data_IF_591073690851
#
_entry.id   IF_591073690851
#
_cell.length_a   1.000
_cell.length_b   1.000
_cell.length_c   1.000
_cell.angle_alpha   90.00
_cell.angle_beta   90.00
_cell.angle_gamma   90.00
#
_symmetry.space_group_name_H-M   'P 1'
#
loop_
_entity.id
_entity.type
_entity.pdbx_description
1 polymer ?
#
# COMPACT_ATOMS: atom_id res chain seq x y z
N UNK A 1 26.09 -23.14 16.27
CA UNK A 1 24.92 -23.44 16.00
C UNK A 1 23.84 -22.20 16.67
N UNK A 2 23.85 -22.09 17.62
CA UNK A 2 22.70 -21.34 18.31
C UNK A 2 22.87 -19.82 17.68
N UNK A 3 23.93 -19.51 17.34
CA UNK A 3 24.28 -17.67 16.80
C UNK A 3 23.52 -17.93 15.34
N UNK A 4 23.39 -19.24 14.44
CA UNK A 4 23.27 -19.02 13.09
C UNK A 4 21.30 -18.94 13.26
N UNK A 5 20.75 -19.72 14.09
CA UNK A 5 19.51 -19.52 14.70
C UNK A 5 18.87 -18.15 14.54
N UNK A 6 19.63 -17.64 15.53
CA UNK A 6 19.33 -15.82 15.90
C UNK A 6 19.29 -15.06 14.94
N UNK A 7 20.57 -14.73 14.18
CA UNK A 7 21.04 -14.20 12.81
C UNK A 7 19.53 -14.64 11.72
N UNK A 8 19.06 -15.76 11.40
CA UNK A 8 18.08 -15.80 10.81
C UNK A 8 16.91 -15.36 10.99
N UNK A 9 17.08 -15.39 12.94
CA UNK A 9 15.60 -15.01 13.37
C UNK A 9 15.22 -13.86 12.88
N UNK A 10 16.15 -13.29 13.36
CA UNK A 10 16.52 -11.26 13.33
C UNK A 10 16.48 -11.09 11.95
N UNK A 11 16.92 -11.50 10.59
CA UNK A 11 16.57 -11.40 9.38
C UNK A 11 15.19 -11.65 9.01
N UNK A 12 14.34 -12.80 9.72
CA UNK A 12 12.84 -13.03 9.58
C UNK A 12 12.49 -11.97 10.05
N UNK A 13 12.83 -11.24 11.22
CA UNK A 13 12.23 -10.34 12.03
C UNK A 13 12.15 -9.11 11.12
N UNK A 14 13.38 -8.62 10.96
CA UNK A 14 13.41 -7.54 9.62
C UNK A 14 13.07 -7.59 8.28
N UNK A 15 12.55 -8.81 7.76
CA UNK A 15 11.48 -8.82 6.62
C UNK A 15 10.08 -9.14 7.06
N UNK A 16 10.10 -9.34 8.05
CA UNK A 16 8.50 -8.80 8.96
C UNK A 16 8.08 -7.96 9.03
N UNK A 17 9.24 -6.51 9.66
CA UNK A 17 8.36 -5.23 9.64
C UNK A 17 8.87 -4.54 8.57
N UNK A 18 9.42 -4.94 7.90
CA UNK A 18 9.90 -4.30 6.52
C UNK A 18 8.39 -4.18 5.17
N UNK A 19 7.59 -5.03 5.26
CA UNK A 19 6.59 -4.66 4.54
C UNK A 19 5.81 -3.67 5.06
N UNK A 20 5.32 -4.02 6.47
CA UNK A 20 4.82 -2.44 7.46
C UNK A 20 5.36 -1.29 7.20
N UNK A 21 6.71 -0.98 7.39
CA UNK A 21 7.31 -0.19 7.47
C UNK A 21 7.34 0.63 5.82
N UNK A 22 6.85 0.07 4.45
CA UNK A 22 7.20 0.41 3.92
C UNK A 22 5.59 1.18 3.19
N UNK A 23 4.71 0.21 3.63
CA UNK A 23 3.42 0.45 3.58
C UNK A 23 3.31 2.05 4.51
N UNK A 24 3.11 1.74 5.28
CA UNK A 24 3.28 2.99 6.55
C UNK A 24 4.41 4.15 6.03
N UNK A 25 5.21 4.34 5.54
CA UNK A 25 5.90 5.14 4.42
C UNK A 25 5.33 5.43 3.12
N UNK A 26 4.80 4.33 2.44
CA UNK A 26 3.75 5.09 1.32
C UNK A 26 2.47 5.94 2.13
N UNK A 27 1.80 5.26 2.80
CA UNK A 27 0.77 6.14 3.51
C UNK A 27 0.76 7.45 3.52
N UNK A 28 2.23 7.85 4.69
CA UNK A 28 2.91 9.19 4.70
C UNK A 28 3.39 10.23 3.48
N UNK A 29 3.80 9.55 2.86
CA UNK A 29 4.17 10.01 1.15
C UNK A 29 3.63 10.64 0.24
N UNK A 30 2.23 9.14 0.43
CA UNK A 30 1.17 9.35 -0.24
C UNK A 30 0.16 10.91 -0.08
N UNK A 31 -0.57 10.48 1.51
CA UNK A 31 -1.15 12.15 2.60
C UNK A 31 -0.25 13.03 2.28
N UNK A 32 0.58 12.81 2.34
CA UNK A 32 1.97 14.55 2.44
C UNK A 32 1.87 15.41 0.74
N UNK A 33 1.99 14.14 -0.07
CA UNK A 33 2.28 14.54 -1.90
C UNK A 33 1.26 14.96 -2.21
N UNK A 34 -0.09 14.40 -1.61
CA UNK A 34 -1.64 14.60 -2.06
C UNK A 34 -1.59 16.24 -1.56
N UNK A 35 -1.50 15.99 -0.29
CA UNK A 35 -2.02 17.54 0.42
C UNK A 35 -1.08 18.86 -0.29
N UNK A 36 0.18 18.80 -0.73
CA UNK A 36 0.65 19.81 -1.66
C UNK A 36 0.80 19.89 -3.18
N UNK A 37 -0.39 18.65 -3.24
CA UNK A 37 -0.47 18.44 -5.27
C UNK A 37 -0.88 20.15 -5.76
N UNK A 38 -1.81 20.64 -5.37
CA UNK A 38 -2.44 21.89 -5.65
C UNK A 38 -1.23 23.01 -5.60
N UNK A 39 -0.30 22.95 -4.93
CA UNK A 39 0.30 24.26 -4.52
C UNK A 39 1.74 24.26 -5.13
N UNK A 40 2.24 23.09 -5.32
CA UNK A 40 3.12 22.39 -6.52
C UNK A 40 3.27 21.03 -7.21
N UNK A 41 2.32 20.97 -8.30
CA UNK A 41 2.51 19.77 -9.04
C UNK A 41 3.86 19.00 -9.75
N UNK A 42 4.93 20.33 -9.84
CA UNK A 42 6.11 19.37 -9.95
C UNK A 42 7.01 18.58 -9.41
N UNK A 43 6.76 19.22 -8.31
CA UNK A 43 7.51 18.55 -6.80
C UNK A 43 6.20 17.39 -6.33
N UNK A 44 5.27 17.54 -6.52
CA UNK A 44 4.56 16.58 -5.79
C UNK A 44 3.62 15.49 -6.60
N UNK A 45 4.44 15.63 -8.01
CA UNK A 45 3.95 14.41 -9.04
C UNK A 45 4.75 13.48 -8.93
N UNK A 46 6.01 12.96 -8.67
CA UNK A 46 7.47 12.39 -8.63
C UNK A 46 6.83 11.51 -7.23
N UNK A 47 6.61 12.35 -6.21
CA UNK A 47 6.36 11.53 -5.11
C UNK A 47 4.87 11.24 -4.83
N UNK A 48 4.28 11.56 -5.59
CA UNK A 48 2.75 10.54 -5.67
C UNK A 48 3.27 9.60 -6.33
N UNK A 49 3.71 9.67 -7.58
CA UNK A 49 4.36 8.24 -8.39
C UNK A 49 5.06 7.29 -7.34
N UNK A 50 6.05 7.68 -6.45
CA UNK A 50 7.47 6.78 -6.15
C UNK A 50 6.11 5.96 -4.68
N UNK A 51 4.77 6.86 -4.18
CA UNK A 51 4.10 6.36 -3.43
C UNK A 51 3.18 5.30 -3.74
N UNK A 52 2.71 5.03 -4.94
CA UNK A 52 2.01 4.04 -5.77
C UNK A 52 2.71 3.15 -5.86
N UNK A 53 4.09 2.91 -6.26
CA UNK A 53 4.85 1.54 -6.46
C UNK A 53 4.99 1.08 -5.05
N UNK A 54 5.21 2.30 -3.78
CA UNK A 54 5.54 1.68 -2.61
C UNK A 54 4.08 0.73 -1.69
N UNK A 55 2.87 1.49 -2.21
CA UNK A 55 1.83 0.67 -2.02
C UNK A 55 1.47 -0.15 -2.43
N UNK A 56 1.99 -0.83 -4.07
CA UNK A 56 2.15 -1.64 -4.15
C UNK A 56 2.90 -3.12 -4.06
N UNK A 57 3.82 -2.20 -3.81
CA UNK A 57 4.74 -3.56 -2.98
C UNK A 57 4.57 -3.71 -1.59
N UNK A 58 4.23 -3.10 -0.91
CA UNK A 58 3.85 -3.12 0.34
C UNK A 58 2.83 -3.55 0.53
N UNK A 59 1.83 -3.46 0.15
CA UNK A 59 0.60 -4.31 0.02
C UNK A 59 0.46 -5.65 -0.62
N UNK A 60 1.39 -5.43 -1.47
CA UNK A 60 1.74 -7.09 -2.01
C UNK A 60 2.27 -8.25 -0.88
N UNK A 61 3.38 -7.85 -0.54
CA UNK A 61 4.14 -8.45 0.48
C UNK A 61 3.29 -8.39 1.92
N UNK A 62 2.46 -7.22 2.66
CA UNK A 62 1.09 -8.06 3.61
C UNK A 62 0.68 -8.64 3.12
N UNK A 63 -0.22 -9.02 1.78
CA UNK A 63 -1.08 -9.53 1.27
C UNK A 63 -0.47 -11.42 1.29
N UNK A 64 0.38 -11.16 0.75
CA UNK A 64 1.45 -12.81 0.70
C UNK A 64 1.74 -12.82 2.33
N UNK A 65 2.12 -12.54 3.18
CA UNK A 65 2.49 -12.82 4.19
C UNK A 65 0.96 -13.36 4.79
N UNK A 66 -0.08 -11.87 5.20
CA UNK A 66 -1.29 -12.10 6.15
C UNK A 66 -2.01 -13.05 5.28
N UNK A 67 -2.44 -13.41 4.40
CA UNK A 67 -3.34 -13.98 3.43
C UNK A 67 -2.40 -15.43 2.88
N UNK A 68 -0.77 -15.22 2.86
CA UNK A 68 -0.80 -16.42 2.38
C UNK A 68 -0.98 -17.07 0.51
N UNK A 69 -1.59 -15.73 -0.03
CA UNK A 69 -2.24 -15.43 -1.47
C UNK A 69 -0.91 -15.16 -2.40
N UNK A 70 -0.86 -15.51 -3.36
CA UNK A 70 0.06 -14.44 -4.43
C UNK A 70 -0.76 -12.81 -4.66
N UNK A 71 0.16 -12.19 -4.55
CA UNK A 71 -0.43 -10.46 -5.09
C UNK A 71 -1.65 -10.92 -6.36
N UNK A 72 -2.72 -10.31 -5.85
CA UNK A 72 -3.65 -10.52 -6.79
C UNK A 72 -3.72 -8.99 -7.88
N UNK A 73 -2.89 -9.46 -9.21
CA UNK A 73 -3.12 -7.76 -10.01
C UNK A 73 -4.32 -7.54 -10.25
N UNK A 74 -5.03 -7.61 -10.06
CA UNK A 74 -6.63 -7.38 -10.15
C UNK A 74 -6.79 -6.30 -8.39
N UNK A 75 -6.81 -7.09 -7.52
CA UNK A 75 -6.75 -5.87 -6.55
C UNK A 75 -5.72 -5.15 -6.34
N UNK A 76 -4.27 -5.17 -6.96
CA UNK A 76 -3.37 -3.94 -6.52
C UNK A 76 -4.05 -3.19 -7.57
N UNK A 77 -4.43 -3.79 -9.48
CA UNK A 77 -5.15 -2.26 -10.05
C UNK A 77 -6.21 -1.87 -9.47
N UNK A 78 -6.67 -2.14 -8.57
CA UNK A 78 -8.18 -1.63 -8.18
C UNK A 78 -7.01 -0.52 -6.91
N UNK A 79 -6.87 -0.54 -6.28
CA UNK A 79 -6.00 -0.05 -5.32
C UNK A 79 -5.54 1.25 -5.84
N UNK A 80 -4.69 0.98 -6.88
CA UNK A 80 -3.96 1.89 -7.45
C UNK A 80 -5.05 3.17 -7.95
N UNK A 81 -6.28 2.60 -9.36
CA UNK A 81 -6.88 3.39 -9.26
C UNK A 81 -7.75 3.63 -8.73
N UNK A 82 -7.71 3.86 -7.49
CA UNK A 82 -8.85 4.74 -6.34
C UNK A 82 -7.58 5.89 -5.67
N UNK A 83 -6.05 5.55 -5.39
CA UNK A 83 -5.11 6.06 -5.49
C UNK A 83 -5.08 7.16 -6.47
N UNK A 84 -5.23 6.76 -7.12
CA UNK A 84 -5.08 8.25 -8.37
C UNK A 84 -6.07 9.02 -8.86
N UNK A 85 -7.31 8.31 -8.52
CA UNK A 85 -7.76 9.11 -8.48
C UNK A 85 -8.47 10.20 -7.54
N UNK A 86 -8.07 9.83 -5.86
CA UNK A 86 -7.75 10.35 -4.80
C UNK A 86 -6.96 12.03 -4.95
N UNK A 87 -5.43 11.50 -5.67
CA UNK A 87 -4.70 12.31 -5.83
C UNK A 87 -4.53 13.91 -6.95
N UNK A 88 -5.93 12.77 -8.30
CA UNK A 88 -6.36 14.08 -9.12
C UNK A 88 -7.01 15.08 -8.68
N UNK A 89 -8.77 14.10 -7.50
CA UNK A 89 -9.06 15.07 -6.60
C UNK A 89 -8.76 16.02 -6.03
N UNK A 90 -7.45 15.61 -5.12
CA UNK A 90 -6.48 16.83 -4.53
C UNK A 90 -6.06 17.74 -5.11
N UNK A 91 -6.27 17.63 -6.34
CA UNK A 91 -5.21 18.67 -7.43
C UNK A 91 -6.43 19.83 -7.85
N UNK A 92 -7.58 19.29 -8.00
CA UNK A 92 -8.61 20.08 -7.90
C UNK A 92 -9.29 20.95 -6.88
N UNK A 93 -9.39 20.12 -5.71
CA UNK A 93 -10.30 20.77 -4.24
C UNK A 93 -8.78 20.48 -3.47
N UNK A 94 -9.31 21.53 -2.63
CA UNK A 94 -8.73 21.49 -1.64
C UNK A 94 -9.11 20.54 -0.25
N UNK A 95 -8.81 19.29 -0.39
CA UNK A 95 -9.12 18.53 1.02
C UNK A 95 -8.33 18.77 1.70
N UNK A 96 -9.21 18.09 2.82
CA UNK A 96 -8.44 17.99 4.61
C UNK A 96 -7.19 16.86 4.93
N UNK A 97 -6.20 17.23 5.28
CA UNK A 97 -5.02 15.83 5.04
C UNK A 97 -5.57 14.24 5.77
N UNK A 98 -6.54 14.80 6.77
CA UNK A 98 -6.99 13.65 7.63
C UNK A 98 -8.09 12.92 6.46
N UNK A 99 -8.97 13.19 5.81
CA UNK A 99 -9.83 12.64 4.96
C UNK A 99 -8.65 12.24 3.55
N UNK A 100 -7.70 12.31 3.60
CA UNK A 100 -7.03 11.36 2.37
C UNK A 100 -6.30 10.49 3.18
N UNK A 101 -5.74 10.83 4.78
CA UNK A 101 -5.28 9.58 5.12
C UNK A 101 -6.26 8.53 5.26
N UNK A 102 -7.66 9.28 5.42
CA UNK A 102 -9.04 7.85 5.29
C UNK A 102 -9.37 7.29 4.35
N UNK A 103 -9.19 8.03 3.21
CA UNK A 103 -9.40 7.42 1.74
C UNK A 103 -8.30 6.85 1.52
N UNK A 104 -6.48 7.09 1.86
CA UNK A 104 -6.03 5.89 1.92
C UNK A 104 -5.75 4.48 2.24
N UNK A 105 -6.33 4.75 3.66
CA UNK A 105 -6.65 3.36 4.50
C UNK A 105 -7.76 2.98 3.72
N UNK A 106 -8.62 3.29 3.59
CA UNK A 106 -9.93 2.81 2.99
C UNK A 106 -9.53 2.08 1.80
N UNK A 107 -8.66 2.57 0.98
CA UNK A 107 -7.85 2.06 -0.27
C UNK A 107 -7.43 0.91 -0.22
N UNK A 108 -6.43 0.68 0.57
CA UNK A 108 -5.91 -0.58 1.73
C UNK A 108 -6.49 -1.44 2.02
N UNK A 109 -7.48 -1.19 2.90
CA UNK A 109 -8.90 -1.99 3.30
C UNK A 109 -9.44 -2.71 1.92
N UNK A 110 -9.67 -1.95 1.04
CA UNK A 110 -10.65 -2.29 -0.38
C UNK A 110 -9.47 -3.74 -0.83
N UNK A 111 -7.99 -3.40 -0.56
CA UNK A 111 -6.79 -4.05 -1.50
C UNK A 111 -7.15 -5.52 -0.18
N UNK A 112 -7.07 -5.52 0.92
CA UNK A 112 -7.06 -7.03 1.47
C UNK A 112 -8.72 -7.29 1.65
N UNK A 113 -9.69 -6.95 1.82
CA UNK A 113 -10.67 -7.40 1.31
C UNK A 113 -10.87 -8.12 -0.07
N UNK A 114 -10.80 -7.38 -0.84
CA UNK A 114 -10.69 -7.93 -2.50
C UNK A 114 -9.75 -8.98 -2.47
N UNK A 115 -8.61 -9.08 -2.02
CA UNK A 115 -7.50 -10.19 -1.83
C UNK A 115 -8.09 -10.95 -0.84
N UNK A 116 -9.05 -11.08 0.13
CA UNK A 116 -9.58 -12.14 1.19
C UNK A 116 -10.50 -13.00 0.32
N UNK A 117 -11.71 -12.11 -0.59
CA UNK A 117 -12.35 -12.69 -1.73
C UNK A 117 -11.85 -13.70 -2.58
N UNK A 118 -10.84 -12.92 -3.27
CA UNK A 118 -10.16 -13.57 -4.60
C UNK A 118 -9.30 -14.74 -3.60
N UNK A 119 -8.89 -15.08 -2.56
CA UNK A 119 -8.53 -16.65 -2.08
C UNK A 119 -9.50 -17.49 -1.68
N UNK A 120 -10.65 -17.20 -1.17
CA UNK A 120 -11.88 -17.72 -1.01
C UNK A 120 -12.21 -18.58 -2.01
N UNK A 121 -12.02 -17.65 -3.12
CA UNK A 121 -12.56 -18.12 -4.71
C UNK A 121 -11.49 -19.09 -5.26
N UNK A 122 -10.17 -18.99 -5.55
CA UNK A 122 -9.10 -20.03 -5.57
C UNK A 122 -8.86 -21.11 -4.45
N UNK A 123 -9.79 -21.33 -3.79
CA UNK A 123 -9.52 -22.41 -2.80
C UNK A 123 -10.99 -23.51 -3.13
N UNK A 124 -11.90 -23.10 -3.77
CA UNK A 124 -13.17 -23.53 -3.82
C UNK A 124 -13.50 -24.63 -5.38
N UNK A 125 -12.01 -24.37 -5.73
CA UNK A 125 -11.82 -24.78 -7.03
C UNK A 125 -11.06 -26.52 -6.93
N UNK A 126 -10.91 -27.35 -6.03
CA UNK A 126 -10.49 -28.33 -5.58
C UNK A 126 -12.23 -29.07 -4.85
#
# INVERSE_FOLDING_TARGET
>A
MYEMRQKKLKEFQQKRWFGYAVLAAAIFIFTQGSSVVKEGIGYALPVILISLLMHARGAGILAEKLLKIKASAAATAIMLLVLSATAITCSFVKINIIIILLLDLAAIALYFGTAHICSKFKTGEK
#
